data_IF_102955028967
#
_entry.id   IF_102955028967
#
_cell.length_a   1.000
_cell.length_b   1.000
_cell.length_c   1.000
_cell.angle_alpha   90.00
_cell.angle_beta   90.00
_cell.angle_gamma   90.00
#
_symmetry.space_group_name_H-M   'P 1'
#
loop_
_entity.id
_entity.type
_entity.pdbx_description
1 polymer ?
#
# COMPACT_ATOMS: atom_id res chain seq x y z
N UNK A 1 24.61 -12.13 -20.10
CA UNK A 1 25.03 -10.91 -19.67
C UNK A 1 24.50 -9.85 -20.22
N UNK A 2 24.78 -9.34 -21.52
CA UNK A 2 24.62 -8.49 -22.26
C UNK A 2 23.03 -8.00 -22.84
N UNK A 3 22.50 -9.27 -23.10
CA UNK A 3 21.16 -9.20 -23.65
C UNK A 3 20.45 -9.14 -22.13
N UNK A 4 20.47 -9.60 -20.87
CA UNK A 4 20.06 -9.86 -19.81
C UNK A 4 20.15 -7.97 -19.63
N UNK A 5 20.71 -7.02 -19.69
CA UNK A 5 20.56 -6.07 -19.32
C UNK A 5 20.28 -5.12 -20.18
N UNK A 6 20.07 -5.14 -21.65
CA UNK A 6 19.17 -4.71 -22.36
C UNK A 6 17.47 -4.91 -22.02
N UNK A 7 17.61 -6.38 -21.47
CA UNK A 7 15.79 -6.68 -21.16
C UNK A 7 15.00 -6.05 -20.16
N UNK A 8 16.73 -6.01 -19.25
CA UNK A 8 16.19 -5.12 -18.02
C UNK A 8 16.18 -3.70 -18.23
N UNK A 9 16.88 -3.09 -19.28
CA UNK A 9 17.09 -1.49 -19.85
C UNK A 9 15.39 -1.73 -20.59
N UNK A 10 14.77 -1.95 -21.38
CA UNK A 10 13.49 -2.27 -22.14
C UNK A 10 12.29 -1.96 -20.77
N UNK A 11 12.45 -2.69 -19.47
CA UNK A 11 11.77 -3.29 -18.89
C UNK A 11 11.39 -1.92 -18.09
N UNK A 12 12.04 -1.25 -17.50
CA UNK A 12 12.84 -0.36 -16.78
C UNK A 12 12.50 1.45 -17.71
N UNK A 13 12.57 1.14 -19.07
CA UNK A 13 12.34 2.32 -20.03
C UNK A 13 10.54 2.12 -20.20
N UNK A 14 9.89 0.64 -20.18
CA UNK A 14 8.77 0.83 -20.32
C UNK A 14 8.08 1.04 -19.14
N UNK A 15 8.09 0.91 -17.92
CA UNK A 15 7.71 1.07 -16.87
C UNK A 15 7.72 2.75 -16.70
N UNK A 16 8.66 3.02 -16.74
CA UNK A 16 8.78 4.92 -16.76
C UNK A 16 7.91 5.34 -17.61
N UNK A 17 7.92 4.91 -18.94
CA UNK A 17 7.07 5.90 -19.71
C UNK A 17 5.97 5.41 -19.59
N UNK A 18 5.52 4.78 -19.05
CA UNK A 18 3.96 3.94 -19.10
C UNK A 18 3.49 4.85 -17.89
N UNK A 19 4.66 4.89 -16.81
CA UNK A 19 3.80 5.95 -15.48
C UNK A 19 3.82 7.14 -15.87
N UNK A 20 4.86 7.83 -16.98
CA UNK A 20 4.67 9.01 -17.36
C UNK A 20 3.02 9.42 -18.07
N UNK A 21 2.99 8.49 -18.86
CA UNK A 21 1.50 8.62 -19.94
C UNK A 21 0.51 8.32 -19.29
N UNK A 22 0.49 7.56 -18.40
CA UNK A 22 -1.19 7.20 -17.60
C UNK A 22 -1.23 6.51 -16.35
N UNK A 23 0.12 6.69 -16.05
CA UNK A 23 0.12 5.84 -14.49
C UNK A 23 0.33 4.58 -14.00
N UNK A 24 -0.11 4.20 -13.21
CA UNK A 24 -0.30 2.87 -12.83
C UNK A 24 -1.13 2.07 -14.14
N UNK A 25 -1.98 2.32 -14.68
CA UNK A 25 -2.67 1.55 -15.73
C UNK A 25 -1.44 1.72 -16.85
N UNK A 26 -1.26 2.74 -17.49
CA UNK A 26 -0.01 2.70 -18.61
C UNK A 26 1.37 1.96 -18.60
N UNK A 27 1.37 1.91 -16.77
CA UNK A 27 2.71 1.54 -16.83
C UNK A 27 2.31 -0.07 -17.09
N UNK A 28 1.17 -0.43 -16.73
CA UNK A 28 0.85 -1.55 -16.62
C UNK A 28 0.51 -2.22 -18.85
N UNK A 29 0.42 -1.21 -19.27
CA UNK A 29 0.01 -1.67 -20.41
C UNK A 29 1.16 -1.93 -20.90
N UNK A 30 1.86 -0.58 -21.12
CA UNK A 30 3.44 -1.04 -21.54
C UNK A 30 4.21 -2.24 -21.15
N UNK A 31 4.31 -2.36 -20.37
CA UNK A 31 4.69 -3.81 -19.78
C UNK A 31 3.98 -4.77 -20.36
N UNK A 32 2.93 -5.01 -20.26
CA UNK A 32 2.34 -6.25 -21.53
C UNK A 32 2.92 -6.09 -23.23
N UNK A 33 2.78 -4.28 -23.37
CA UNK A 33 3.94 -4.57 -24.99
C UNK A 33 4.60 -4.70 -24.82
N UNK A 34 5.63 -4.48 -24.12
CA UNK A 34 7.23 -5.55 -24.24
C UNK A 34 7.06 -6.46 -23.71
N UNK A 35 6.28 -7.48 -22.96
CA UNK A 35 6.16 -8.79 -23.05
C UNK A 35 6.00 -9.49 -24.59
N UNK A 36 5.61 -8.80 -25.61
CA UNK A 36 5.33 -9.06 -26.58
C UNK A 36 6.94 -9.41 -27.29
N UNK A 37 7.72 -8.17 -26.84
CA UNK A 37 9.19 -8.02 -27.62
C UNK A 37 9.82 -8.99 -26.69
N UNK A 38 9.68 -9.58 -25.80
CA UNK A 38 10.54 -10.26 -24.76
C UNK A 38 10.03 -11.87 -25.30
N UNK A 39 8.69 -11.70 -25.69
CA UNK A 39 8.60 -13.64 -26.47
C UNK A 39 9.16 -13.53 -27.67
N UNK A 40 8.71 -12.47 -28.75
CA UNK A 40 8.83 -13.13 -30.19
C UNK A 40 10.18 -12.10 -30.02
N UNK A 41 10.78 -11.03 -29.71
CA UNK A 41 11.84 -10.72 -30.46
C UNK A 41 13.58 -10.94 -29.70
N UNK A 42 13.23 -11.58 -28.16
CA UNK A 42 14.21 -12.03 -27.68
C UNK A 42 14.02 -13.52 -27.43
N UNK A 43 12.69 -14.31 -27.65
CA UNK A 43 13.02 -15.47 -27.79
C UNK A 43 12.82 -15.92 -26.25
N UNK A 44 12.12 -15.23 -25.43
CA UNK A 44 11.91 -16.36 -24.14
C UNK A 44 10.46 -16.80 -24.16
N UNK A 45 10.54 -17.92 -22.81
CA UNK A 45 9.56 -18.34 -22.58
C UNK A 45 8.92 -17.47 -22.02
N UNK A 46 7.60 -17.29 -22.34
CA UNK A 46 6.60 -17.10 -21.17
C UNK A 46 6.33 -16.79 -19.79
N UNK A 47 6.52 -16.28 -18.96
CA UNK A 47 6.58 -16.31 -17.00
C UNK A 47 5.38 -16.48 -16.92
N UNK A 48 5.01 -16.50 -15.77
CA UNK A 48 3.62 -17.20 -14.84
C UNK A 48 2.72 -15.60 -14.67
N UNK A 49 1.52 -15.89 -15.07
CA UNK A 49 0.77 -14.40 -15.10
C UNK A 49 0.12 -14.37 -13.48
N UNK A 50 0.18 -13.27 -12.78
CA UNK A 50 -0.14 -13.00 -11.49
C UNK A 50 -1.60 -12.92 -10.94
N UNK A 51 -2.45 -13.96 -12.01
CA UNK A 51 -4.21 -14.19 -11.52
C UNK A 51 -4.34 -13.79 -10.47
N UNK A 52 -3.85 -14.63 -9.77
CA UNK A 52 -4.28 -14.69 -8.28
C UNK A 52 -3.97 -13.25 -7.39
N UNK A 53 -3.35 -12.34 -8.03
CA UNK A 53 -3.23 -11.10 -7.46
C UNK A 53 -4.09 -10.04 -7.67
N UNK A 54 -4.15 -10.04 -9.27
CA UNK A 54 -5.39 -9.53 -10.08
C UNK A 54 -6.55 -9.55 -9.91
N UNK A 55 -6.94 -11.14 -9.29
CA UNK A 55 -8.54 -11.29 -9.06
C UNK A 55 -8.70 -10.80 -7.30
N UNK A 56 -7.69 -10.62 -6.36
CA UNK A 56 -7.62 -9.80 -5.15
C UNK A 56 -7.74 -8.58 -5.53
N UNK A 57 -7.21 -8.07 -6.38
CA UNK A 57 -7.04 -6.63 -6.18
C UNK A 57 -8.20 -6.04 -6.89
N UNK A 58 -9.54 -7.04 -7.98
CA UNK A 58 -10.40 -6.39 -8.15
C UNK A 58 -11.77 -6.63 -6.82
N UNK A 59 -11.48 -7.39 -6.47
CA UNK A 59 -12.22 -8.08 -5.19
C UNK A 59 -12.39 -6.69 -4.59
N UNK A 60 -11.46 -6.22 -3.78
CA UNK A 60 -10.87 -5.13 -3.18
C UNK A 60 -11.36 -4.08 -3.77
N UNK A 61 -11.14 -3.95 -4.98
CA UNK A 61 -11.17 -2.56 -5.83
C UNK A 61 -12.98 -2.07 -6.00
N UNK A 62 -13.69 -3.54 -6.14
CA UNK A 62 -14.71 -3.46 -6.73
C UNK A 62 -16.35 -3.22 -4.90
N UNK A 63 -15.27 -4.24 -4.04
CA UNK A 63 -15.80 -3.70 -2.08
C UNK A 63 -15.83 -2.22 -2.10
N UNK A 64 -14.59 -1.71 -2.05
CA UNK A 64 -14.50 -0.80 -1.50
C UNK A 64 -14.91 0.65 -2.20
N UNK A 65 -15.10 0.47 -3.68
CA UNK A 65 -15.71 1.12 -4.57
C UNK A 65 -17.27 0.80 -4.24
N UNK A 66 -18.15 -0.36 -4.29
CA UNK A 66 -19.09 -0.30 -3.48
C UNK A 66 -19.43 0.38 -2.05
N UNK A 67 -18.15 0.45 -1.19
CA UNK A 67 -18.51 0.59 -0.02
C UNK A 67 -18.65 3.06 0.03
N UNK A 68 -17.98 2.99 -1.16
CA UNK A 68 -17.92 4.34 -1.75
C UNK A 68 -19.28 4.74 -2.26
N UNK A 69 -19.76 4.41 -3.27
CA UNK A 69 -20.68 4.27 -3.90
C UNK A 69 -21.95 4.53 -2.88
N UNK A 70 -21.69 3.77 -1.37
CA UNK A 70 -22.98 3.90 -0.61
C UNK A 70 -22.88 5.02 0.37
N UNK A 71 -21.93 5.41 -0.07
CA UNK A 71 -21.74 6.92 1.41
C UNK A 71 -20.68 6.37 2.68
N UNK A 72 -20.72 4.73 2.45
CA UNK A 72 -19.52 4.40 3.69
C UNK A 72 -18.56 4.86 3.91
N UNK A 73 -17.94 5.50 2.97
CA UNK A 73 -16.74 6.01 3.26
C UNK A 73 -16.86 7.14 4.11
N UNK A 74 -17.91 8.21 3.85
CA UNK A 74 -18.29 9.30 4.28
C UNK A 74 -18.74 9.37 5.53
N UNK A 75 -19.43 7.98 5.79
CA UNK A 75 -19.28 7.50 7.27
C UNK A 75 -18.43 7.52 8.25
N UNK A 76 -17.46 6.85 7.67
CA UNK A 76 -16.23 6.23 8.38
C UNK A 76 -15.31 7.45 8.53
N UNK A 77 -15.19 8.27 7.34
CA UNK A 77 -14.44 9.86 7.46
C UNK A 77 -15.22 10.57 8.74
N UNK A 78 -16.21 10.79 9.09
CA UNK A 78 -17.13 11.20 10.35
C UNK A 78 -16.60 10.76 11.28
N UNK A 79 -16.85 9.33 11.78
CA UNK A 79 -16.33 8.90 12.39
C UNK A 79 -14.56 9.39 13.08
N UNK A 80 -13.94 9.26 12.20
CA UNK A 80 -12.32 9.51 12.17
C UNK A 80 -12.82 10.92 12.62
N UNK A 81 -13.52 11.74 12.10
CA UNK A 81 -13.62 13.38 12.47
C UNK A 81 -13.88 13.47 13.70
N UNK A 82 -14.82 12.89 14.39
CA UNK A 82 -15.03 13.14 15.59
C UNK A 82 -14.07 12.49 16.50
N UNK A 83 -12.92 11.37 15.96
CA UNK A 83 -11.84 10.66 16.99
C UNK A 83 -10.91 11.91 16.81
N UNK A 84 -10.71 12.29 15.76
CA UNK A 84 -9.59 13.72 15.90
C UNK A 84 -9.66 14.86 16.87
N UNK A 85 -10.86 15.46 16.47
CA UNK A 85 -11.17 16.31 17.23
C UNK A 85 -11.72 16.20 18.49
N UNK A 86 -11.87 14.65 19.10
CA UNK A 86 -11.61 14.46 20.64
C UNK A 86 -10.51 14.72 21.38
N UNK A 87 -9.18 14.95 20.44
CA UNK A 87 -7.72 14.57 20.82
C UNK A 87 -6.91 15.83 20.23
N UNK A 88 -7.14 17.11 20.56
CA UNK A 88 -6.38 18.09 19.20
C UNK A 88 -4.79 17.87 19.66
N UNK A 89 -4.70 18.59 20.92
CA UNK A 89 -3.65 18.61 21.76
C UNK A 89 -2.40 17.41 21.68
N UNK A 90 -3.08 16.29 20.75
CA UNK A 90 -2.08 15.18 20.77
C UNK A 90 -2.35 14.44 19.40
N UNK A 91 -2.69 15.62 18.27
CA UNK A 91 -2.91 15.24 16.62
C UNK A 91 -1.89 14.42 15.98
N UNK A 92 -0.46 14.58 16.68
CA UNK A 92 0.05 14.19 15.61
C UNK A 92 0.37 12.75 16.23
N UNK A 93 0.02 12.04 17.20
CA UNK A 93 -0.06 10.63 17.23
C UNK A 93 -1.54 10.22 17.26
N UNK A 94 -2.65 11.09 16.99
CA UNK A 94 -3.77 10.63 17.09
C UNK A 94 -3.92 10.40 15.47
N UNK A 95 -3.84 11.52 14.41
CA UNK A 95 -4.15 11.42 12.95
C UNK A 95 -3.27 10.12 12.64
N UNK A 96 -2.21 10.24 12.88
CA UNK A 96 -1.55 9.06 12.34
C UNK A 96 -2.11 7.23 12.64
N UNK A 97 -2.24 6.95 13.71
CA UNK A 97 -3.11 6.39 14.17
C UNK A 97 -4.35 5.40 13.22
N UNK A 98 -4.90 6.56 12.97
CA UNK A 98 -7.07 6.89 12.43
C UNK A 98 -6.43 6.94 11.34
N UNK A 99 -5.43 6.98 10.76
CA UNK A 99 -5.09 7.19 8.87
C UNK A 99 -4.60 5.63 8.88
N UNK A 100 -3.75 4.96 9.61
CA UNK A 100 -3.19 3.71 9.91
C UNK A 100 -4.50 2.39 9.69
N UNK A 101 -5.39 2.49 10.90
CA UNK A 101 -6.73 1.99 10.74
C UNK A 101 -7.57 2.16 9.52
N UNK A 102 -7.57 2.94 8.74
CA UNK A 102 -8.43 3.30 7.36
C UNK A 102 -7.87 2.63 6.78
N UNK A 103 -6.66 3.01 6.44
CA UNK A 103 -5.54 2.74 5.27
C UNK A 103 -5.72 1.17 5.25
N UNK A 104 -5.42 0.32 6.57
CA UNK A 104 -4.84 -0.78 6.98
C UNK A 104 -6.48 -1.47 6.99
N UNK A 105 -7.49 -0.88 6.78
CA UNK A 105 -8.95 -1.35 7.15
C UNK A 105 -9.41 -1.58 5.53
N UNK A 106 -8.99 -0.27 4.64
CA UNK A 106 -10.33 -0.08 3.39
C UNK A 106 -8.88 -0.74 2.14
N UNK A 107 -7.59 -0.67 2.36
CA UNK A 107 -6.82 -0.95 1.65
C UNK A 107 -6.16 0.06 0.63
N UNK A 108 -6.51 1.43 0.64
CA UNK A 108 -5.82 2.22 -0.24
C UNK A 108 -5.53 3.60 0.43
N UNK A 109 -4.64 4.02 0.49
CA UNK A 109 -3.79 5.61 0.96
C UNK A 109 -4.47 6.41 0.66
N UNK A 110 -5.45 6.61 -0.47
CA UNK A 110 -6.65 7.60 -1.05
C UNK A 110 -7.50 7.82 -0.34
N UNK A 111 -8.02 7.35 1.07
CA UNK A 111 -8.32 7.75 2.07
C UNK A 111 -8.04 8.55 2.98
N UNK A 112 -6.89 8.68 2.86
CA UNK A 112 -5.61 9.62 3.70
C UNK A 112 -6.58 11.15 3.11
N UNK A 113 -6.54 11.32 1.76
CA UNK A 113 -6.83 12.21 0.90
C UNK A 113 -8.44 12.91 1.75
N UNK A 114 -9.51 12.69 2.26
CA UNK A 114 -10.33 12.74 2.73
C UNK A 114 -10.17 12.61 4.18
N UNK A 115 -9.66 12.95 4.67
CA UNK A 115 -8.49 13.06 6.18
C UNK A 115 -8.20 13.95 6.58
N UNK A 116 -6.91 14.44 5.48
CA UNK A 116 -6.05 15.41 5.76
C UNK A 116 -6.67 16.64 5.73
N UNK A 117 -7.42 17.27 5.06
CA UNK A 117 -8.31 18.26 5.54
C UNK A 117 -8.64 18.57 7.20
N UNK A 118 -9.27 17.59 7.52
CA UNK A 118 -9.81 17.57 9.30
C UNK A 118 -8.38 17.48 10.35
N UNK A 119 -7.51 16.58 9.85
CA UNK A 119 -6.14 16.78 9.96
C UNK A 119 -5.52 18.22 10.45
N UNK A 120 -5.34 19.08 9.36
CA UNK A 120 -4.95 20.42 8.69
C UNK A 120 -5.61 21.32 9.88
N UNK A 121 -7.11 21.34 9.69
CA UNK A 121 -7.91 22.19 10.57
C UNK A 121 -7.64 21.72 12.13
N UNK A 122 -7.76 20.32 12.61
CA UNK A 122 -7.63 20.60 13.81
C UNK A 122 -6.46 20.72 14.56
N UNK A 123 -5.39 20.64 13.86
CA UNK A 123 -3.88 20.90 14.37
C UNK A 123 -4.18 22.73 14.27
N UNK A 124 -4.62 23.26 13.68
CA UNK A 124 -4.80 24.70 13.50
C UNK A 124 -5.45 25.35 15.10
N UNK A 125 -6.86 24.40 15.32
CA UNK A 125 -7.45 24.96 16.13
C UNK A 125 -6.84 24.30 17.34
N UNK A 126 -5.92 23.29 17.63
CA UNK A 126 -5.18 22.64 18.35
C UNK A 126 -4.32 23.90 18.97
N UNK A 127 -3.72 24.94 17.93
CA UNK A 127 -2.67 25.44 17.71
C UNK A 127 -1.48 25.16 17.87
N UNK A 128 -0.94 23.96 16.96
CA UNK A 128 0.03 23.07 16.24
C UNK A 128 0.14 23.15 14.48
N UNK A 129 0.98 23.31 14.11
CA UNK A 129 1.65 23.18 12.81
C UNK A 129 0.93 22.09 12.19
N UNK A 130 0.06 22.34 11.24
CA UNK A 130 -0.64 21.70 10.06
C UNK A 130 0.75 20.60 9.54
N UNK A 131 1.61 20.77 9.26
CA UNK A 131 2.79 20.34 8.87
C UNK A 131 3.52 18.82 9.33
N UNK A 132 3.29 19.02 10.82
CA UNK A 132 4.10 17.86 11.39
C UNK A 132 2.82 16.72 11.71
N UNK A 133 1.44 16.90 11.60
CA UNK A 133 0.53 15.69 11.47
C UNK A 133 0.18 15.70 9.98
N UNK A 134 0.10 16.26 9.18
CA UNK A 134 -0.06 15.93 8.04
C UNK A 134 1.23 14.93 6.97
N UNK A 135 2.44 15.15 7.49
CA UNK A 135 3.75 14.48 7.19
C UNK A 135 4.02 12.92 7.81
N UNK A 136 3.15 13.26 9.08
CA UNK A 136 2.98 12.06 9.95
C UNK A 136 2.13 10.82 8.99
N UNK A 137 0.91 11.73 9.19
CA UNK A 137 -0.25 10.64 8.27
C UNK A 137 -0.20 10.01 6.83
N UNK A 138 0.44 11.17 6.05
CA UNK A 138 0.83 10.63 4.70
C UNK A 138 1.56 9.43 4.61
N UNK A 139 3.13 9.27 5.58
CA UNK A 139 4.01 8.55 5.58
C UNK A 139 3.46 7.17 6.77
N UNK A 140 2.36 7.52 7.34
CA UNK A 140 1.83 6.59 8.32
C UNK A 140 0.76 5.35 7.10
N UNK A 141 0.24 6.06 5.87
CA UNK A 141 -0.70 5.73 5.00
C UNK A 141 0.19 4.68 4.06
N UNK A 142 1.49 5.12 3.87
CA UNK A 142 1.71 4.24 3.19
C UNK A 142 2.76 3.22 4.08
N UNK A 143 3.25 3.29 5.37
CA UNK A 143 3.09 1.98 5.77
C UNK A 143 2.22 1.11 6.12
N UNK A 144 0.77 1.74 6.64
CA UNK A 144 -0.50 0.66 6.54
C UNK A 144 -0.85 -0.03 5.45
N UNK A 145 -0.32 0.46 4.01
CA UNK A 145 -0.78 -0.12 2.92
C UNK A 145 0.40 -1.62 2.97
N UNK A 146 1.54 -1.79 2.99
CA UNK A 146 2.02 -2.21 3.14
C UNK A 146 1.78 -4.10 4.28
N UNK A 147 0.57 -3.41 5.46
CA UNK A 147 0.20 -4.44 6.88
C UNK A 147 -1.33 -4.51 6.08
N UNK A 148 -2.14 -4.31 5.27
CA UNK A 148 -3.43 -4.56 5.17
C UNK A 148 -3.62 -5.54 3.94
N UNK A 149 -4.28 -6.77 4.18
CA UNK A 149 -4.49 -8.06 3.73
C UNK A 149 -5.63 -7.02 2.19
N UNK A 150 -6.37 -6.00 2.43
CA UNK A 150 -6.94 -5.13 1.62
C UNK A 150 -6.40 -4.53 0.27
N UNK A 151 -4.57 -4.56 0.75
CA UNK A 151 -4.23 -3.22 -0.12
C UNK A 151 -3.03 -4.50 -1.14
N UNK A 152 -3.79 -3.79 -2.26
CA UNK A 152 -2.95 -4.32 -3.87
C UNK A 152 -1.48 -4.76 -3.58
N UNK A 153 -0.64 -4.03 -3.02
CA UNK A 153 0.67 -4.03 -2.68
C UNK A 153 0.93 -5.14 -2.04
N UNK A 154 0.09 -5.80 -0.77
CA UNK A 154 0.55 -6.47 -0.05
C UNK A 154 0.07 -8.13 -0.20
N UNK A 155 -1.39 -7.49 -0.76
CA UNK A 155 -1.71 -9.12 -1.89
C UNK A 155 -1.05 -9.51 -3.09
N UNK A 156 -0.30 -9.17 -3.47
CA UNK A 156 0.79 -9.30 -4.27
C UNK A 156 1.86 -9.79 -3.74
N UNK A 157 2.60 -9.26 -2.74
CA UNK A 157 3.36 -9.81 -2.02
C UNK A 157 3.88 -11.30 -1.62
N UNK A 158 1.98 -11.39 -0.61
CA UNK A 158 1.72 -12.39 -0.12
C UNK A 158 1.41 -13.70 -1.11
N UNK A 159 1.01 -13.49 -2.32
CA UNK A 159 0.75 -14.08 -3.46
C UNK A 159 1.93 -15.00 -3.99
N UNK A 160 3.16 -14.08 -4.07
CA UNK A 160 4.15 -14.50 -4.55
C UNK A 160 5.31 -15.09 -2.80
N UNK A 161 4.92 -15.12 -2.17
CA UNK A 161 5.58 -15.50 -0.68
C UNK A 161 4.87 -16.70 -0.29
N UNK A 162 3.42 -16.88 -1.14
CA UNK A 162 2.58 -18.07 -1.20
C UNK A 162 3.56 -19.61 -1.42
N UNK A 163 4.11 -19.28 -2.88
CA UNK A 163 5.24 -20.18 -3.46
C UNK A 163 6.39 -20.25 -2.86
N UNK A 164 6.96 -19.82 -1.47
CA UNK A 164 7.95 -19.95 -0.89
C UNK A 164 7.48 -20.37 0.73
N UNK A 165 6.15 -21.03 0.66
CA UNK A 165 6.01 -21.45 2.06
C UNK A 165 5.95 -20.52 3.30
N UNK A 166 5.85 -19.44 3.11
CA UNK A 166 5.38 -18.38 3.65
C UNK A 166 3.70 -18.06 4.35
N UNK A 167 3.17 -17.79 4.92
CA UNK A 167 1.86 -17.93 5.51
C UNK A 167 1.37 -15.87 5.67
N UNK A 168 0.38 -15.59 5.31
CA UNK A 168 -0.36 -14.62 5.38
C UNK A 168 0.26 -13.88 6.84
N UNK A 169 -0.29 -15.27 8.14
CA UNK A 169 0.35 -15.01 9.40
C UNK A 169 1.16 -14.80 9.90
N UNK A 170 2.23 -15.13 9.21
CA UNK A 170 4.12 -14.95 9.74
C UNK A 170 4.55 -13.63 8.79
N UNK A 171 3.75 -13.40 7.07
CA UNK A 171 4.44 -12.06 7.02
C UNK A 171 3.64 -10.81 7.60
N UNK A 172 2.14 -11.23 8.25
CA UNK A 172 2.26 -9.66 9.29
C UNK A 172 2.20 -9.97 10.46
N UNK A 173 3.02 -11.21 11.02
CA UNK A 173 3.49 -11.16 12.76
C UNK A 173 4.79 -10.24 12.33
N UNK A 174 5.40 -9.79 11.63
CA UNK A 174 6.54 -9.25 11.14
C UNK A 174 6.10 -7.97 10.97
N UNK A 175 5.25 -8.09 9.45
CA UNK A 175 5.19 -6.22 8.91
C UNK A 175 3.97 -5.56 9.78
N UNK A 176 3.03 -6.11 10.31
CA UNK A 176 2.40 -5.66 11.19
C UNK A 176 2.26 -4.79 12.31
N UNK A 177 3.76 -5.44 13.15
CA UNK A 177 4.17 -4.80 14.45
C UNK A 177 5.28 -3.68 14.03
N UNK A 178 6.02 -3.75 12.70
CA UNK A 178 6.99 -3.07 12.69
C UNK A 178 6.50 -1.60 11.95
N UNK A 179 5.43 -1.76 11.25
CA UNK A 179 4.96 -0.28 10.68
C UNK A 179 4.42 0.30 11.89
N UNK A 180 3.33 -0.43 13.04
CA UNK A 180 3.05 0.29 14.41
C UNK A 180 4.01 0.97 15.31
N UNK A 181 5.05 0.00 15.00
CA UNK A 181 6.22 0.84 16.13
C UNK A 181 6.68 1.91 15.07
N UNK A 182 7.16 1.73 13.90
CA UNK A 182 7.39 2.85 12.96
C UNK A 182 7.05 4.30 13.13
N UNK A 183 5.59 3.94 12.96
CA UNK A 183 4.85 5.18 13.09
C UNK A 183 4.74 5.81 14.21
N UNK A 184 4.86 5.06 15.53
CA UNK A 184 5.02 5.62 16.87
C UNK A 184 6.51 6.38 16.79
N UNK A 185 7.53 5.63 16.53
CA UNK A 185 8.59 6.39 16.06
C UNK A 185 8.52 7.42 15.42
N UNK A 186 7.72 8.10 13.95
CA UNK A 186 8.20 8.80 13.29
C UNK A 186 7.14 9.80 13.73
N UNK A 187 5.83 9.68 15.14
CA UNK A 187 5.25 10.93 15.59
C UNK A 187 5.51 11.38 16.56
N UNK A 188 7.30 10.12 17.16
CA UNK A 188 8.09 11.01 18.61
C UNK A 188 8.96 12.07 17.56
N UNK A 189 9.55 11.50 16.40
CA UNK A 189 10.21 12.41 15.70
C UNK A 189 9.65 13.51 15.04
N UNK A 190 8.70 13.58 14.42
CA UNK A 190 7.85 14.72 14.00
C UNK A 190 7.99 15.68 15.49
N UNK A 191 7.40 15.05 16.47
CA UNK A 191 7.35 15.99 17.95
C UNK A 191 8.46 16.72 18.56
N UNK A 192 9.36 15.70 17.91
CA UNK A 192 11.01 16.61 18.87
C UNK A 192 11.60 17.19 17.69
N UNK A 193 11.75 17.05 16.41
CA UNK A 193 12.17 17.42 15.45
C UNK A 193 11.48 19.05 15.11
N UNK A 194 11.92 20.27 15.58
CA UNK A 194 11.68 21.24 14.98
C UNK A 194 10.69 21.76 15.82
N UNK A 195 10.80 22.28 17.14
CA UNK A 195 9.97 23.41 18.06
C UNK A 195 9.93 24.93 17.31
N UNK A 196 9.57 24.80 15.87
CA UNK A 196 9.19 26.33 15.48
C UNK A 196 8.27 26.63 16.31
N UNK A 197 8.70 28.21 17.28
CA UNK A 197 7.69 28.85 17.41
C UNK A 197 6.80 29.41 15.86
N UNK A 198 5.42 29.22 16.31
CA UNK A 198 4.54 29.57 15.13
C UNK A 198 3.84 30.91 15.10
N UNK A 199 3.70 31.69 14.56
CA UNK A 199 3.37 33.07 14.40
C UNK A 199 1.98 32.90 14.73
N UNK A 200 1.81 33.51 15.86
CA UNK A 200 0.02 33.34 16.62
C UNK A 200 -1.01 34.14 15.20
N UNK A 201 -0.60 34.91 15.20
CA UNK A 201 -1.16 36.27 14.16
C UNK A 201 -1.50 35.55 12.52
N UNK A 202 -1.10 34.58 12.64
CA UNK A 202 -1.09 34.31 11.01
C UNK A 202 -2.72 33.12 11.18
N UNK A 203 -2.69 32.46 12.30
CA UNK A 203 -3.28 31.74 12.27
C UNK A 203 -4.94 31.88 12.53
N UNK A 204 -4.95 33.19 13.19
CA UNK A 204 -6.36 34.30 13.43
C UNK A 204 -7.45 34.08 12.08
N UNK A 205 -6.11 34.68 11.45
CA UNK A 205 -7.00 35.35 10.17
C UNK A 205 -6.86 33.91 9.11
N UNK A 206 -6.59 32.69 9.05
CA UNK A 206 -6.99 31.16 8.42
C UNK A 206 -7.87 30.75 8.85
N UNK A 207 -8.18 30.99 10.18
CA UNK A 207 -8.96 30.39 10.97
C UNK A 207 -10.25 30.73 10.77
N UNK A 208 -10.29 32.14 10.57
CA UNK A 208 -11.99 32.98 10.14
C UNK A 208 -12.21 33.09 8.99
N UNK A 209 -11.27 32.63 7.53
CA UNK A 209 -11.71 32.73 6.50
C UNK A 209 -12.16 31.54 5.70
N UNK A 210 -12.10 30.08 5.82
CA UNK A 210 -12.43 28.90 5.75
C UNK A 210 -13.29 27.75 6.54
N UNK A 211 -14.10 28.00 7.50
CA UNK A 211 -15.01 27.32 8.40
C UNK A 211 -15.85 26.19 7.58
N UNK A 212 -15.71 25.55 6.48
CA UNK A 212 -16.73 24.61 6.17
C UNK A 212 -16.85 23.67 7.03
N UNK A 213 -17.93 24.41 8.06
CA UNK A 213 -18.75 23.22 9.17
C UNK A 213 -19.00 21.60 8.28
N UNK A 214 -18.48 20.74 8.97
CA UNK A 214 -19.17 19.77 9.08
C UNK A 214 -20.25 19.60 9.56
N UNK A 215 -21.65 19.78 9.25
CA UNK A 215 -22.99 19.58 8.99
C UNK A 215 -22.81 18.35 10.23
N UNK A 216 -23.67 18.03 10.78
CA UNK A 216 -24.06 16.72 11.55
C UNK A 216 -24.85 16.22 10.43
N UNK A 217 -23.93 15.36 9.74
CA UNK A 217 -24.93 14.82 8.59
C UNK A 217 -25.69 13.46 9.09
N UNK A 218 -27.18 13.39 8.42
CA UNK A 218 -27.28 11.96 9.34
C UNK A 218 -27.29 10.71 8.11
N UNK A 219 -26.57 9.93 8.76
CA UNK A 219 -25.87 8.42 7.91
C UNK A 219 -27.42 7.39 8.62
N UNK A 220 -27.39 7.15 7.80
CA UNK A 220 -28.57 5.66 7.56
C UNK A 220 -28.18 4.50 7.99
N UNK A 221 -29.12 4.23 8.89
CA UNK A 221 -29.11 3.03 9.55
C UNK A 221 -28.43 1.89 8.60
N UNK A 222 -28.91 1.71 7.44
CA UNK A 222 -28.10 1.18 6.12
C UNK A 222 -26.70 1.39 5.84
N UNK A 223 -26.43 2.16 5.47
CA UNK A 223 -24.62 2.86 5.61
C UNK A 223 -24.40 2.44 6.53
N UNK A 224 -24.57 2.44 7.73
CA UNK A 224 -23.71 2.03 8.93
C UNK A 224 -23.84 0.29 8.83
N UNK A 225 -24.64 -0.45 8.52
CA UNK A 225 -24.98 -1.86 7.90
C UNK A 225 -23.98 -2.29 6.86
N UNK A 226 -23.77 -1.47 5.99
CA UNK A 226 -22.48 -1.65 5.08
C UNK A 226 -21.48 -1.43 5.17
N UNK A 227 -21.37 -0.49 6.36
CA UNK A 227 -19.68 -0.46 6.97
C UNK A 227 -19.41 -1.11 7.64
N UNK A 228 -19.89 -1.83 8.36
CA UNK A 228 -20.00 -2.90 9.17
C UNK A 228 -20.15 -4.33 8.42
N UNK A 229 -20.38 -4.75 7.60
CA UNK A 229 -20.26 -6.03 6.83
C UNK A 229 -19.10 -5.79 6.22
N UNK A 230 -18.50 -4.21 5.48
CA UNK A 230 -17.32 -4.65 5.23
C UNK A 230 -16.22 -4.58 6.18
N UNK A 231 -16.52 -3.66 7.16
CA UNK A 231 -14.91 -4.01 8.58
C UNK A 231 -15.12 -5.90 8.81
N UNK A 232 -16.62 -6.21 8.73
CA UNK A 232 -16.29 -8.01 9.15
C UNK A 232 -15.63 -8.67 8.23
N UNK A 233 -15.87 -7.83 6.85
CA UNK A 233 -15.59 -8.98 5.70
C UNK A 233 -13.43 -9.19 5.93
N UNK A 234 -13.15 -7.73 6.29
CA UNK A 234 -12.04 -7.31 6.51
C UNK A 234 -11.11 -8.26 7.86
N UNK A 235 -11.98 -8.09 8.79
CA UNK A 235 -12.17 -9.29 10.03
C UNK A 235 -11.91 -10.24 9.74
N UNK A 236 -12.72 -11.01 8.94
CA UNK A 236 -13.18 -12.69 8.81
C UNK A 236 -11.38 -12.85 7.65
N UNK A 237 -11.03 -11.88 7.10
CA UNK A 237 -9.81 -11.92 6.23
C UNK A 237 -8.56 -12.20 7.10
N UNK A 238 -8.73 -11.34 8.02
CA UNK A 238 -7.34 -11.48 8.97
C UNK A 238 -7.16 -12.55 9.90
N UNK A 239 -8.84 -12.86 10.30
CA UNK A 239 -8.75 -14.28 10.75
C UNK A 239 -8.38 -15.33 10.41
N UNK A 240 -8.79 -15.65 9.00
CA UNK A 240 -8.15 -16.94 7.97
C UNK A 240 -6.72 -16.52 7.68
N UNK A 241 -6.46 -15.25 7.82
CA UNK A 241 -4.61 -15.31 7.01
C UNK A 241 -3.87 -15.50 8.38
N UNK A 242 -4.30 -15.09 9.59
CA UNK A 242 -3.59 -15.89 10.90
C UNK A 242 -3.61 -16.79 11.19
N UNK A 243 -4.69 -17.66 11.25
CA UNK A 243 -4.93 -19.27 11.21
C UNK A 243 -5.03 -20.07 10.16
N UNK A 244 -4.05 -20.58 9.02
CA UNK A 244 -4.52 -21.09 8.04
C UNK A 244 -5.50 -22.06 8.23
N UNK A 245 -4.64 -23.09 9.69
CA UNK A 245 -5.79 -24.05 9.76
C UNK A 245 -6.98 -24.60 9.79
N UNK A 246 -8.01 -23.12 10.09
CA UNK A 246 -9.32 -22.85 10.12
C UNK A 246 -9.85 -22.76 8.46
N UNK A 247 -8.87 -22.56 7.99
CA UNK A 247 -9.29 -22.87 6.29
C UNK A 247 -9.72 -24.16 5.87
N UNK A 248 -11.42 -23.84 5.12
CA UNK A 248 -11.65 -25.19 5.02
C UNK A 248 -11.16 -26.39 3.82
N UNK A 249 -10.82 -27.11 4.31
CA UNK A 249 -10.26 -28.32 3.41
C UNK A 249 -11.15 -29.39 2.56
N UNK A 250 -11.05 -29.87 1.54
CA UNK A 250 -12.12 -30.84 0.95
C UNK A 250 -11.19 -32.20 0.31
N UNK A 251 -11.67 -32.99 0.63
CA UNK A 251 -11.26 -34.16 0.30
C UNK A 251 -11.95 -34.56 -1.30
N UNK A 252 -10.92 -34.18 -2.16
CA UNK A 252 -11.50 -34.50 -3.94
C UNK A 252 -10.32 -35.27 -4.44
N UNK A 253 -10.87 -36.69 -4.65
CA UNK A 253 -10.13 -37.77 -5.87
C UNK A 253 -9.14 -38.55 -4.75
N UNK A 254 -9.49 -38.28 -3.80
CA UNK A 254 -8.14 -38.42 -2.50
C UNK A 254 -6.84 -37.92 -1.77
N UNK A 255 -6.95 -36.66 -2.58
CA UNK A 255 -6.03 -35.27 -2.22
C UNK A 255 -7.20 -34.34 -1.32
N UNK A 256 -5.99 -34.06 -0.01
CA UNK A 256 -6.38 -33.25 0.39
C UNK A 256 -6.45 -31.51 0.04
N UNK A 257 -7.59 -31.20 -0.33
CA UNK A 257 -7.60 -29.73 -1.55
C UNK A 257 -7.91 -28.56 -0.38
N UNK A 258 -7.41 -27.66 0.05
CA UNK A 258 -7.63 -26.69 1.08
C UNK A 258 -7.88 -25.07 0.36
N UNK A 259 -8.87 -24.68 0.83
CA UNK A 259 -9.07 -23.68 0.02
C UNK A 259 -7.88 -22.49 0.04
N UNK A 260 -7.70 -21.51 -0.73
CA UNK A 260 -6.51 -20.40 -1.05
C UNK A 260 -7.02 -19.46 -0.05
N UNK A 261 -6.15 -19.00 0.17
CA UNK A 261 -6.29 -17.38 1.01
C UNK A 261 -6.91 -15.99 -0.07
N UNK A 262 -6.56 -16.43 -1.36
CA UNK A 262 -6.65 -15.69 -2.31
C UNK A 262 -8.41 -15.56 -2.46
N UNK A 263 -8.47 -17.16 -2.68
CA UNK A 263 -10.29 -17.16 -2.58
C UNK A 263 -10.92 -16.58 -1.21
N UNK A 264 -10.41 -16.59 -0.07
CA UNK A 264 -11.10 -16.21 1.07
C UNK A 264 -11.11 -14.81 1.40
N UNK A 265 -10.24 -13.85 0.48
CA UNK A 265 -10.34 -12.74 0.44
C UNK A 265 -11.48 -11.88 -0.87
N UNK A 266 -11.34 -12.78 -1.62
CA UNK A 266 -12.66 -12.53 -2.81
C UNK A 266 -13.82 -12.81 -2.21
N UNK A 267 -14.07 -14.16 -1.53
CA UNK A 267 -15.82 -14.31 -0.88
C UNK A 267 -16.32 -13.55 -0.48
N UNK A 268 -15.19 -12.91 0.92
CA UNK A 268 -15.80 -11.94 2.07
C UNK A 268 -16.01 -10.54 1.57
N UNK A 269 -15.04 -10.46 0.64
CA UNK A 269 -15.25 -9.27 -0.26
C UNK A 269 -16.44 -8.91 -0.66
N UNK A 270 -16.59 -10.14 -1.66
CA UNK A 270 -17.87 -10.32 -2.61
C UNK A 270 -18.95 -9.66 -1.60
N UNK A 271 -18.81 -10.63 -1.03
CA UNK A 271 -20.02 -10.90 0.54
C UNK A 271 -20.71 -9.72 0.92
N UNK A 272 -19.28 -8.67 1.46
CA UNK A 272 -19.66 -7.31 1.68
C UNK A 272 -20.50 -6.53 0.67
N UNK A 273 -20.12 -6.60 -0.39
CA UNK A 273 -20.54 -5.97 -2.15
C UNK A 273 -22.00 -6.29 -2.41
N UNK A 274 -22.27 -7.87 -2.06
CA UNK A 274 -23.60 -8.42 -2.34
C UNK A 274 -24.60 -7.44 -1.01
N UNK A 275 -24.06 -7.58 0.23
CA UNK A 275 -25.15 -7.11 1.44
C UNK A 275 -25.28 -5.21 1.02
N UNK A 276 -24.45 -4.67 0.43
CA UNK A 276 -23.84 -3.37 0.41
C UNK A 276 -25.45 -3.26 -0.62
N UNK A 277 -25.21 -3.75 -1.95
CA UNK A 277 -26.00 -3.37 -2.74
C UNK A 277 -27.58 -3.81 -2.72
N UNK A 278 -27.39 -5.66 -1.91
CA UNK A 278 -28.96 -5.16 -1.19
C UNK A 278 -29.46 -4.00 -0.47
N UNK A 279 -29.14 -3.45 0.59
CA UNK A 279 -29.22 -2.83 1.59
C UNK A 279 -29.47 -1.26 0.96
N UNK A 280 -29.03 -1.09 -0.36
CA UNK A 280 -28.23 -0.11 -0.88
C UNK A 280 -28.55 -0.31 -2.58
N UNK A 281 -29.98 0.35 -3.11
CA UNK A 281 -30.23 0.33 -4.07
C UNK A 281 -29.70 1.22 -5.25
N UNK A 282 -28.50 0.87 -5.28
CA UNK A 282 -26.88 1.88 -6.08
C UNK A 282 -27.04 1.68 -7.52
N UNK A 283 -26.61 2.40 -8.46
CA UNK A 283 -26.63 2.14 -10.13
C UNK A 283 -25.27 1.65 -10.01
N UNK A 284 -25.18 0.48 -10.91
CA UNK A 284 -23.93 -0.52 -11.02
C UNK A 284 -22.43 -0.02 -11.41
N UNK A 285 -22.78 1.64 -12.70
CA UNK A 285 -22.14 2.82 -12.85
C UNK A 285 -21.37 3.65 -12.00
N UNK A 286 -22.22 3.63 -10.83
CA UNK A 286 -21.49 4.69 -9.62
C UNK A 286 -20.48 3.72 -9.06
N UNK A 287 -20.55 2.87 -8.84
CA UNK A 287 -19.37 1.62 -8.37
C UNK A 287 -18.26 1.69 -8.88
N UNK A 288 -18.28 1.68 -10.70
CA UNK A 288 -16.93 1.97 -11.45
C UNK A 288 -16.80 3.20 -11.68
N UNK A 289 -17.45 4.22 -11.44
CA UNK A 289 -16.97 5.57 -11.72
C UNK A 289 -15.74 5.86 -10.47
N UNK A 290 -15.91 5.55 -9.24
CA UNK A 290 -15.48 5.44 -8.21
C UNK A 290 -13.95 5.71 -7.73
N UNK A 291 -13.25 6.79 -7.23
CA UNK A 291 -12.22 6.74 -7.21
C UNK A 291 -11.35 5.23 -6.84
N UNK A 292 -11.93 4.48 -5.57
CA UNK A 292 -11.65 3.38 -5.29
C UNK A 292 -11.57 2.28 -6.42
N UNK A 293 -12.86 2.36 -7.03
CA UNK A 293 -12.66 1.04 -7.71
C UNK A 293 -11.64 1.74 -9.17
N UNK A 294 -11.54 2.88 -9.63
CA UNK A 294 -10.46 3.27 -10.94
C UNK A 294 -9.37 2.55 -9.89
N UNK A 295 -8.68 3.40 -8.71
CA UNK A 295 -6.92 3.28 -8.68
C UNK A 295 -7.12 1.65 -8.37
N UNK A 296 -7.93 0.63 -8.16
CA UNK A 296 -7.80 -0.40 -8.19
C UNK A 296 -7.80 -1.37 -9.78
N UNK A 297 -9.19 -0.79 -10.81
CA UNK A 297 -8.06 -0.97 -11.87
C UNK A 297 -7.08 -0.27 -12.77
N UNK A 298 -6.38 0.62 -12.05
CA UNK A 298 -5.06 1.14 -12.23
C UNK A 298 -4.05 -0.20 -11.17
N UNK A 299 -4.35 0.12 -10.20
CA UNK A 299 -3.28 -1.13 -9.77
C UNK A 299 -3.14 -2.69 -10.25
N UNK A 300 -4.36 -2.77 -10.89
CA UNK A 300 -4.27 -4.23 -11.22
C UNK A 300 -3.79 -4.42 -12.51
N UNK A 301 -3.65 -3.46 -13.52
CA UNK A 301 -2.64 -3.23 -14.75
C UNK A 301 -1.14 -3.39 -14.23
N UNK A 302 -0.85 -2.50 -12.79
CA UNK A 302 0.45 -1.99 -12.77
C UNK A 302 0.75 -3.71 -11.89
N UNK A 303 0.07 -4.58 -11.70
CA UNK A 303 0.67 -6.20 -11.09
C UNK A 303 0.75 -6.81 -12.41
N UNK A 304 -0.30 -7.06 -13.15
CA UNK A 304 -0.40 -7.55 -13.83
C UNK A 304 0.77 -7.56 -15.55
N UNK A 305 1.27 -6.26 -15.89
CA UNK A 305 2.25 -5.90 -16.68
C UNK A 305 3.35 -6.64 -15.89
N UNK A 306 3.81 -5.29 -15.16
CA UNK A 306 5.70 -5.19 -14.68
C UNK A 306 5.52 -6.51 -13.69
N UNK A 307 4.75 -7.76 -13.26
CA UNK A 307 5.07 -8.63 -12.94
C UNK A 307 4.85 -9.53 -13.91
N UNK A 308 4.17 -10.34 -14.47
CA UNK A 308 4.17 -10.93 -15.81
C UNK A 308 5.80 -10.77 -16.79
N UNK A 309 6.02 -9.53 -16.77
CA UNK A 309 7.31 -9.03 -17.86
C UNK A 309 8.64 -9.59 -17.10
N UNK A 310 8.25 -9.06 -15.36
CA UNK A 310 9.53 -9.14 -14.99
C UNK A 310 9.73 -10.93 -14.41
N UNK A 311 8.59 -11.62 -14.33
CA UNK A 311 8.52 -13.57 -14.64
C UNK A 311 9.02 -14.02 -15.48
N UNK A 312 8.73 -13.33 -16.88
CA UNK A 312 9.28 -13.85 -18.39
C UNK A 312 11.08 -13.47 -18.64
N UNK A 313 11.37 -12.08 -17.95
CA UNK A 313 12.82 -11.91 -17.85
C UNK A 313 13.64 -12.42 -17.14
N UNK A 314 13.22 -12.81 -15.40
CA UNK A 314 13.71 -13.17 -14.80
C UNK A 314 13.59 -14.49 -14.23
N UNK A 315 12.79 -15.26 -14.76
CA UNK A 315 12.62 -17.01 -14.87
C UNK A 315 13.15 -17.44 -15.84
N UNK A 316 13.79 -16.64 -16.85
CA UNK A 316 13.98 -17.21 -18.49
C UNK A 316 15.83 -18.03 -17.36
N UNK A 317 16.09 -19.12 -17.82
CA UNK A 317 17.15 -19.92 -17.59
C UNK A 317 18.43 -19.41 -17.57
N UNK A 318 18.57 -19.11 -18.88
CA UNK A 318 19.97 -18.12 -19.11
C UNK A 318 20.43 -16.78 -17.73
N UNK A 319 19.11 -15.52 -17.50
CA UNK A 319 19.03 -14.78 -16.99
C UNK A 319 18.88 -15.61 -15.76
N UNK A 320 18.38 -16.45 -15.22
CA UNK A 320 18.61 -16.66 -13.59
C UNK A 320 19.60 -17.19 -13.15
N UNK A 321 20.06 -17.82 -14.01
CA UNK A 321 22.01 -18.81 -13.64
C UNK A 321 22.93 -17.27 -13.68
N UNK A 322 22.60 -16.39 -14.45
CA UNK A 322 23.66 -14.94 -14.26
C UNK A 322 22.89 -14.52 -13.16
N UNK A 323 21.87 -14.18 -12.41
CA UNK A 323 21.44 -13.79 -11.16
C UNK A 323 22.30 -13.98 -10.27
N UNK A 324 21.79 -15.74 -10.05
CA UNK A 324 22.21 -16.80 -9.20
C UNK A 324 23.93 -16.38 -8.78
N UNK A 325 24.86 -16.77 -9.95
CA UNK A 325 26.67 -16.85 -10.01
C UNK A 325 26.60 -15.57 -9.72
N UNK A 326 26.57 -14.31 -10.47
CA UNK A 326 26.83 -13.01 -10.88
C UNK A 326 26.90 -12.44 -9.76
N UNK A 327 25.52 -11.94 -9.72
CA UNK A 327 24.61 -10.96 -8.43
C UNK A 327 24.61 -11.75 -7.46
N UNK A 328 24.37 -12.86 -6.91
CA UNK A 328 24.12 -13.42 -5.85
C UNK A 328 25.55 -14.07 -5.08
N UNK A 329 26.52 -13.92 -5.86
CA UNK A 329 27.13 -14.00 -5.19
C UNK A 329 28.02 -12.47 -4.32
N UNK A 330 27.46 -11.36 -4.68
CA UNK A 330 27.65 -10.29 -3.78
C UNK A 330 26.74 -9.75 -2.65
N UNK A 331 25.54 -10.31 -3.30
CA UNK A 331 24.64 -10.34 -2.39
C UNK A 331 24.69 -11.02 -1.19
N UNK A 332 25.23 -12.00 -1.14
CA UNK A 332 25.89 -12.88 -0.24
C UNK A 332 26.55 -12.37 0.76
N UNK A 333 27.81 -11.82 0.02
CA UNK A 333 28.86 -10.68 0.83
C UNK A 333 27.76 -9.86 1.19
N UNK A 334 27.20 -9.50 0.71
CA UNK A 334 26.58 -7.73 1.18
C UNK A 334 25.21 -7.57 1.34
N UNK A 335 24.43 -8.12 1.90
CA UNK A 335 23.01 -8.37 1.85
C UNK A 335 21.98 -7.19 1.93
N UNK A 336 22.76 -6.37 3.01
CA UNK A 336 21.90 -4.79 3.12
C UNK A 336 21.98 -4.19 1.50
N UNK A 337 22.89 -4.68 0.62
CA UNK A 337 22.35 -3.62 -0.91
C UNK A 337 21.30 -4.27 -1.17
N UNK A 338 20.70 -5.32 -1.00
CA UNK A 338 19.38 -5.18 -1.26
C UNK A 338 18.19 -4.10 -1.11
N UNK A 339 18.38 -3.91 0.05
CA UNK A 339 17.80 -2.71 1.24
C UNK A 339 17.40 -1.49 -0.03
N UNK A 340 18.78 -0.83 -0.49
CA UNK A 340 19.36 0.21 -1.19
C UNK A 340 18.74 0.35 -2.56
N UNK A 341 19.02 -1.29 -3.12
CA UNK A 341 18.54 -1.87 -4.41
C UNK A 341 16.51 -1.23 -4.89
N UNK A 342 16.36 -2.42 -3.39
CA UNK A 342 14.60 -1.84 -3.33
C UNK A 342 14.07 -0.79 -2.82
N UNK A 343 15.22 0.35 -2.25
CA UNK A 343 14.51 1.66 -1.80
C UNK A 343 14.68 2.29 -3.04
N UNK A 344 15.92 2.25 -4.20
CA UNK A 344 16.09 3.23 -5.09
C UNK A 344 15.24 3.26 -6.45
N UNK A 345 14.25 1.58 -6.73
CA UNK A 345 13.38 1.31 -7.49
C UNK A 345 12.18 1.99 -7.11
N UNK A 346 11.81 1.82 -5.67
CA UNK A 346 10.58 1.80 -5.41
C UNK A 346 10.60 3.81 -5.62
N UNK A 347 11.76 4.21 -5.36
CA UNK A 347 11.81 5.83 -5.11
C UNK A 347 11.20 6.63 -6.72
N UNK A 348 12.03 5.46 -7.66
CA UNK A 348 11.87 6.04 -9.32
C UNK A 348 10.04 5.47 -9.87
N UNK A 349 9.43 4.05 -8.99
CA UNK A 349 8.56 4.21 -9.68
C UNK A 349 7.61 4.31 -8.93
N UNK A 350 7.55 4.97 -7.59
CA UNK A 350 6.28 5.61 -6.94
C UNK A 350 5.27 4.67 -6.18
N UNK A 351 5.08 4.08 -7.19
CA UNK A 351 3.82 3.15 -7.04
C UNK A 351 4.51 1.82 -6.58
N UNK A 352 3.51 1.34 -5.00
CA UNK A 352 3.69 0.12 -3.87
C UNK A 352 3.92 -1.14 -4.85
N UNK A 353 2.59 -0.90 -5.12
CA UNK A 353 2.42 -2.45 -5.85
C UNK A 353 2.89 -2.89 -6.93
N UNK A 354 3.15 -1.58 -8.06
CA UNK A 354 4.18 -1.54 -9.20
C UNK A 354 5.80 -2.15 -8.74
N UNK A 355 5.96 -1.08 -7.60
CA UNK A 355 7.49 -1.69 -7.55
C UNK A 355 7.85 -3.09 -6.71
N UNK A 356 6.69 -3.59 -6.14
CA UNK A 356 6.90 -4.92 -5.68
C UNK A 356 6.56 -5.87 -6.66
N UNK A 357 5.90 -5.78 -7.74
CA UNK A 357 5.47 -6.64 -8.64
C UNK A 357 7.10 -6.43 -9.60
N UNK A 358 7.66 -5.55 -9.67
CA UNK A 358 9.17 -5.78 -10.25
C UNK A 358 9.92 -6.10 -9.04
N UNK A 359 10.06 -5.44 -7.39
CA UNK A 359 11.23 -5.96 -7.05
C UNK A 359 11.28 -7.52 -6.20
N UNK A 360 9.96 -7.88 -6.09
CA UNK A 360 9.51 -9.28 -4.93
C UNK A 360 10.34 -10.19 -5.92
N UNK A 361 9.94 -10.61 -6.97
CA UNK A 361 10.84 -11.48 -7.84
C UNK A 361 12.01 -11.34 -8.37
N UNK A 362 12.44 -10.50 -8.34
CA UNK A 362 14.03 -10.18 -8.19
C UNK A 362 14.85 -10.42 -7.52
N UNK A 363 14.52 -10.03 -5.99
CA UNK A 363 14.84 -10.07 -4.67
C UNK A 363 14.97 -11.74 -4.54
N UNK A 364 13.47 -12.65 -4.93
CA UNK A 364 13.49 -13.96 -4.66
C UNK A 364 14.81 -14.71 -5.60
N UNK A 365 15.05 -14.10 -6.82
CA UNK A 365 15.61 -14.45 -7.64
C UNK A 365 17.32 -14.69 -7.20
N UNK A 366 17.63 -13.58 -6.56
CA UNK A 366 18.86 -12.94 -5.63
C UNK A 366 19.22 -14.73 -4.72
N UNK A 367 18.38 -14.70 -4.62
CA UNK A 367 18.31 -16.06 -3.47
C UNK A 367 18.32 -15.19 -1.84
N UNK A 368 17.58 -14.51 -2.04
CA UNK A 368 17.27 -13.65 -0.48
C UNK A 368 16.35 -14.13 0.21
N UNK A 369 16.76 -14.60 1.45
CA UNK A 369 15.68 -15.35 2.12
C UNK A 369 14.24 -14.80 2.39
N UNK A 370 13.03 -15.36 1.76
CA UNK A 370 12.04 -14.34 1.34
C UNK A 370 11.68 -13.87 3.10
N UNK A 371 11.85 -14.24 4.43
CA UNK A 371 11.62 -13.46 5.53
C UNK A 371 12.79 -12.66 5.64
N UNK A 372 13.76 -12.12 5.19
CA UNK A 372 14.80 -11.58 5.01
C UNK A 372 13.92 -10.11 4.61
N UNK A 373 13.11 -10.57 3.47
CA UNK A 373 12.68 -8.92 2.69
C UNK A 373 11.38 -8.94 3.15
N UNK A 374 10.55 -9.83 3.94
CA UNK A 374 9.68 -9.62 4.65
C UNK A 374 10.24 -8.54 5.69
N UNK A 375 11.18 -8.95 6.30
CA UNK A 375 11.45 -7.73 7.56
C UNK A 375 12.20 -6.57 7.01
N UNK A 376 12.40 -6.21 5.53
CA UNK A 376 12.78 -5.17 4.66
C UNK A 376 11.54 -4.46 4.12
N UNK A 377 10.47 -4.99 4.02
CA UNK A 377 9.37 -4.62 3.16
C UNK A 377 8.37 -3.22 2.91
N UNK A 378 9.09 -2.55 4.29
CA UNK A 378 8.64 -1.00 3.94
C UNK A 378 9.56 -0.16 3.39
N UNK A 379 10.75 -1.00 2.99
CA UNK A 379 11.58 -0.27 1.88
C UNK A 379 10.61 -0.06 0.59
N UNK A 380 9.88 -0.64 0.55
CA UNK A 380 8.58 -0.48 -1.18
C UNK A 380 7.95 1.09 -0.52
N UNK A 381 7.98 1.85 0.37
CA UNK A 381 7.88 2.97 1.17
C UNK A 381 8.55 4.51 0.63
N UNK A 382 9.62 3.87 -0.02
CA UNK A 382 10.64 5.16 -0.70
C UNK A 382 9.78 6.09 -1.96
N UNK A 383 8.64 6.03 -1.40
CA UNK A 383 7.75 6.60 -2.90
C UNK A 383 7.70 8.28 -2.17
N UNK A 384 8.40 8.94 -1.37
CA UNK A 384 8.31 10.26 -0.96
C UNK A 384 9.20 10.99 -1.42
N UNK A 385 10.10 10.44 -2.17
CA UNK A 385 11.34 11.30 -2.40
C UNK A 385 11.20 12.11 -3.64
N UNK A 386 10.73 11.82 -4.77
CA UNK A 386 10.04 12.10 -5.92
C UNK A 386 8.66 12.56 -5.59
N UNK A 387 8.08 14.02 -5.83
CA UNK A 387 6.66 14.39 -4.86
C UNK A 387 5.89 14.31 -6.25
N UNK A 388 5.28 12.75 -6.18
CA UNK A 388 4.01 13.01 -7.35
C UNK A 388 3.56 11.98 -6.83
N UNK A 389 3.15 11.82 -5.43
CA UNK A 389 2.04 10.77 -4.51
C UNK A 389 1.47 11.91 -4.22
N UNK A 390 -0.50 11.75 -4.90
CA UNK A 390 -1.45 13.02 -4.35
C UNK A 390 -1.30 13.14 -3.45
N UNK A 391 -1.61 12.07 -2.16
CA UNK A 391 -1.72 12.88 -0.66
C UNK A 391 -0.88 13.60 -0.19
N UNK A 392 0.32 13.22 -0.48
CA UNK A 392 1.61 13.99 -0.28
C UNK A 392 1.87 15.59 -0.77
N UNK A 393 0.93 15.50 -2.27
CA UNK A 393 0.97 16.98 -2.84
C UNK A 393 -0.45 17.46 -2.67
N UNK A 394 -1.40 16.92 -2.01
CA UNK A 394 -2.35 17.60 -1.40
C UNK A 394 -2.19 18.25 0.22
N UNK A 395 -1.09 16.96 1.11
CA UNK A 395 -1.08 17.67 2.36
C UNK A 395 -0.48 19.26 1.98
N UNK A 396 0.49 19.39 1.14
CA UNK A 396 1.57 20.42 0.78
C UNK A 396 0.32 21.43 0.59
N UNK A 397 -0.85 21.46 -0.52
CA UNK A 397 -1.33 22.25 -1.10
C UNK A 397 -2.46 22.56 0.24
N UNK A 398 -2.76 21.78 1.09
CA UNK A 398 -3.30 21.94 2.32
C UNK A 398 -2.75 22.36 3.59
N UNK A 399 -1.72 23.26 3.51
CA UNK A 399 -1.24 23.58 4.45
C UNK A 399 -0.73 25.16 4.14
N UNK A 400 -1.72 26.08 4.25
CA UNK A 400 -1.97 27.39 4.32
C UNK A 400 -1.02 28.14 4.75
N UNK A 401 -0.14 27.67 6.17
CA UNK A 401 1.23 28.11 6.63
C UNK A 401 2.29 28.27 5.94
N UNK A 402 2.54 27.41 4.62
CA UNK A 402 3.41 27.16 3.44
C UNK A 402 4.81 26.54 4.49
N UNK A 403 4.54 25.98 4.95
CA UNK A 403 5.63 25.39 6.04
C UNK A 403 6.12 24.02 5.48
N UNK A 404 5.25 23.21 4.76
CA UNK A 404 5.13 22.17 4.21
C UNK A 404 5.41 22.42 2.58
N UNK A 405 6.63 21.96 2.40
CA UNK A 405 6.99 21.27 1.13
C UNK A 405 6.94 20.12 0.33
N UNK A 406 7.24 19.74 -0.72
CA UNK A 406 7.05 18.49 -0.95
C UNK A 406 8.42 17.83 -0.58
N UNK A 407 9.29 18.36 -0.44
CA UNK A 407 10.33 17.77 0.23
C UNK A 407 11.06 17.98 1.75
N UNK A 408 9.68 17.98 2.31
CA UNK A 408 9.29 18.29 4.00
C UNK A 408 9.05 16.53 4.42
N UNK A 409 9.02 15.69 3.61
CA UNK A 409 8.75 14.45 3.85
C UNK A 409 9.83 13.51 3.46
N UNK A 410 10.73 13.85 3.41
CA UNK A 410 12.05 13.23 2.72
C UNK A 410 12.78 12.70 4.15
N UNK A 411 13.06 13.27 4.85
CA UNK A 411 13.42 13.36 6.50
C UNK A 411 13.23 12.64 7.18
N UNK A 412 11.32 12.63 7.51
CA UNK A 412 10.65 11.83 8.06
C UNK A 412 10.70 10.31 7.33
N UNK A 413 10.68 10.23 5.76
CA UNK A 413 10.47 9.29 5.85
C UNK A 413 11.15 8.35 5.48
N UNK A 414 12.57 8.85 5.37
CA UNK A 414 14.07 7.98 5.23
C UNK A 414 14.66 8.00 7.04
N UNK A 415 13.67 8.44 7.76
CA UNK A 415 14.20 7.81 8.77
C UNK A 415 12.79 6.76 9.67
N UNK A 416 11.61 7.06 9.06
CA UNK A 416 10.60 5.90 9.78
C UNK A 416 11.09 4.64 8.84
N UNK A 417 11.62 4.87 7.47
CA UNK A 417 12.13 3.66 6.75
C UNK A 417 13.37 3.03 7.35
N UNK A 418 14.43 3.76 7.71
CA UNK A 418 15.26 2.95 8.36
C UNK A 418 15.09 2.62 9.60
N UNK A 419 13.98 3.14 10.28
CA UNK A 419 13.27 2.97 12.17
C UNK A 419 12.79 1.22 11.16
N UNK A 420 11.78 1.32 10.26
CA UNK A 420 10.94 -0.09 9.77
C UNK A 420 12.07 -0.96 9.89
N UNK A 421 13.41 -0.82 8.67
CA UNK A 421 13.96 -2.04 8.57
C UNK A 421 14.58 -2.29 9.63
N UNK A 422 14.99 -1.87 10.48
CA UNK A 422 15.89 -2.17 12.13
C UNK A 422 14.63 -2.81 13.07
N UNK A 423 13.68 -2.34 12.78
CA UNK A 423 12.79 -3.03 13.90
C UNK A 423 12.36 -4.04 12.99
N UNK A 424 12.19 -4.13 11.55
CA UNK A 424 11.34 -5.48 11.11
C UNK A 424 12.31 -6.83 11.26
N UNK A 425 13.34 -6.38 11.08
CA UNK A 425 14.90 -7.14 11.63
C UNK A 425 14.79 -7.88 12.99
N UNK A 426 14.44 -6.70 13.61
CA UNK A 426 14.40 -7.43 15.17
C UNK A 426 13.66 -8.28 15.66
N UNK A 427 12.43 -8.19 15.01
CA UNK A 427 11.22 -8.87 14.80
C UNK A 427 11.18 -10.32 14.25
N UNK A 428 12.07 -10.18 13.43
CA UNK A 428 12.20 -11.36 12.25
C UNK A 428 12.71 -12.27 13.48
N UNK A 429 14.12 -11.43 14.07
CA UNK A 429 15.15 -12.49 15.24
C UNK A 429 14.24 -13.10 16.00
N UNK A 430 13.83 -12.16 16.78
CA UNK A 430 12.69 -12.17 18.22
C UNK A 430 11.66 -13.48 17.84
N UNK A 431 11.30 -13.76 16.90
CA UNK A 431 10.29 -14.52 16.12
C UNK A 431 10.85 -16.18 15.44
N UNK A 432 12.37 -15.79 15.54
CA UNK A 432 13.11 -17.16 15.06
C UNK A 432 12.71 -17.70 13.73
N UNK A 433 12.75 -16.66 12.72
CA UNK A 433 12.77 -16.95 11.36
C UNK A 433 14.26 -16.38 10.38
#
# INVERSE_FOLDING_TARGET
>A
MALFIIEILIMILAIILGLRIAGALGCGILAIVMQLVMIFGFGLAPGDLPVTAVLIILSIGIAGGTLQATGGIDYLVHLASKIIERFPKSIIFISPMIVFLFVFGIGTSNIALSLEPIIAKTALKANISPKKPLIASVLTANLALLCSPAASATAYIISVLANHEITMGQYLSVALPTALISMLALSTFCTLVGRNHFDRDRMTQVVEAEVAQIEDTYFSPRVKLGVAAFLFGVGCILIFGMFPDLLPTFNVDGETVSLEMTEIVQLFMYLSTAINLLLMKIDPNDILSTRITQSAIGALFAVLGPGWLGATIFNAPENMKIMKEDIGGLIAQMPWLVIILVAVVTMIVISQTASASIMVPIVMSLGVPPMNFVAMVQTLNYNFVIPAQPTLLFAVSLDETRQTRATSFIVPGTVTITVSVLVGFSIKWLLGY
#
